data_IF_141527932861
#
_entry.id   IF_141527932861
#
_cell.length_a   1.000
_cell.length_b   1.000
_cell.length_c   1.000
_cell.angle_alpha   90.00
_cell.angle_beta   90.00
_cell.angle_gamma   90.00
#
_symmetry.space_group_name_H-M   'P 1'
#
loop_
_entity.id
_entity.type
_entity.pdbx_description
1 polymer ?
#
# COMPACT_ATOMS: atom_id res chain seq x y z
N UNK A 1 -14.30 -25.87 26.85
CA UNK A 1 -15.18 -24.86 27.27
C UNK A 1 -14.61 -23.46 28.29
N UNK A 2 -13.61 -23.83 28.94
CA UNK A 2 -12.64 -22.56 29.04
C UNK A 2 -12.10 -21.56 27.95
N UNK A 3 -11.37 -21.92 27.29
CA UNK A 3 -10.90 -21.30 25.74
C UNK A 3 -12.47 -19.78 25.63
N UNK A 4 -13.52 -20.66 25.09
CA UNK A 4 -14.90 -19.73 24.33
C UNK A 4 -15.27 -18.31 25.77
N UNK A 5 -14.73 -18.91 26.95
CA UNK A 5 -15.01 -18.13 27.72
C UNK A 5 -14.19 -16.95 28.21
N UNK A 6 -12.59 -17.05 28.04
CA UNK A 6 -11.75 -16.36 27.86
C UNK A 6 -12.01 -15.62 26.66
N UNK A 7 -12.27 -15.59 25.48
CA UNK A 7 -12.38 -14.87 24.53
C UNK A 7 -13.75 -13.93 24.43
N UNK A 8 -15.18 -14.68 24.88
CA UNK A 8 -15.79 -13.98 25.28
C UNK A 8 -15.62 -12.58 26.39
N UNK A 9 -15.10 -12.83 27.61
CA UNK A 9 -14.65 -12.00 28.59
C UNK A 9 -13.22 -11.58 28.16
N UNK A 10 -12.54 -11.27 26.71
CA UNK A 10 -11.48 -10.53 26.02
C UNK A 10 -12.68 -9.26 25.62
N UNK A 11 -13.89 -9.81 24.52
CA UNK A 11 -14.80 -8.76 23.88
C UNK A 11 -15.39 -7.84 25.00
N UNK A 12 -15.94 -8.36 25.83
CA UNK A 12 -16.28 -7.74 27.08
C UNK A 12 -16.06 -6.91 27.93
N UNK A 13 -14.57 -6.97 28.11
CA UNK A 13 -13.92 -6.13 28.75
C UNK A 13 -12.80 -4.89 27.78
N UNK A 14 -13.22 -4.48 26.83
CA UNK A 14 -12.89 -3.71 25.56
C UNK A 14 -11.59 -3.72 25.33
N UNK A 15 -10.68 -4.56 25.71
CA UNK A 15 -9.08 -4.57 25.11
C UNK A 15 -9.40 -5.31 23.80
N UNK A 16 -8.75 -4.49 23.06
CA UNK A 16 -8.24 -5.01 21.37
C UNK A 16 -7.93 -6.20 21.72
N UNK A 17 -9.10 -7.40 20.61
CA UNK A 17 -8.70 -8.66 21.12
C UNK A 17 -7.44 -8.80 19.90
N UNK A 18 -6.22 -9.09 20.25
CA UNK A 18 -4.87 -9.62 19.27
C UNK A 18 -5.40 -10.42 18.31
N UNK A 19 -5.41 -10.01 16.65
CA UNK A 19 -5.92 -10.88 15.79
C UNK A 19 -5.42 -12.18 15.65
N UNK A 20 -4.53 -12.69 16.23
CA UNK A 20 -4.35 -14.20 16.54
C UNK A 20 -5.73 -14.89 17.52
N UNK A 21 -6.63 -14.86 17.00
CA UNK A 21 -7.53 -15.89 17.28
C UNK A 21 -6.61 -17.83 16.84
N UNK A 22 -5.99 -17.88 17.82
CA UNK A 22 -5.61 -19.67 17.57
C UNK A 22 -7.27 -20.52 17.39
N UNK A 23 -7.86 -19.64 16.54
CA UNK A 23 -9.20 -20.33 16.17
C UNK A 23 -8.22 -21.74 15.21
N UNK A 24 -7.82 -22.16 15.40
CA UNK A 24 -7.35 -23.35 14.64
C UNK A 24 -8.33 -24.00 14.74
N UNK A 25 -8.80 -24.10 13.28
CA UNK A 25 -9.72 -24.95 12.75
C UNK A 25 -9.08 -26.43 13.65
N UNK A 26 -9.47 -26.91 14.81
CA UNK A 26 -9.52 -28.05 14.80
C UNK A 26 -10.16 -29.04 13.89
N UNK A 27 -9.06 -29.37 13.05
CA UNK A 27 -9.63 -30.39 12.39
C UNK A 27 -11.08 -31.41 13.17
N UNK A 28 -12.04 -31.57 12.77
CA UNK A 28 -12.81 -31.70 13.49
C UNK A 28 -12.30 -33.62 13.38
N UNK A 29 -11.63 -34.56 14.19
CA UNK A 29 -11.49 -36.02 14.34
C UNK A 29 -12.02 -36.57 13.55
N UNK A 30 -12.04 -37.27 12.57
CA UNK A 30 -13.02 -38.57 12.37
C UNK A 30 -12.91 -39.01 13.22
N UNK A 31 -14.07 -39.90 13.36
CA UNK A 31 -15.09 -40.56 14.18
C UNK A 31 -13.99 -41.94 14.06
N UNK A 32 -13.12 -42.18 12.93
CA UNK A 32 -12.30 -42.81 12.90
C UNK A 32 -10.95 -42.92 13.44
N UNK A 33 -10.50 -41.66 13.72
CA UNK A 33 -9.66 -41.04 14.47
C UNK A 33 -9.31 -40.70 15.75
N UNK A 34 -10.80 -40.82 16.51
CA UNK A 34 -11.45 -40.65 17.93
C UNK A 34 -11.28 -42.37 18.48
N UNK A 35 -11.51 -43.21 17.80
CA UNK A 35 -11.19 -44.30 18.13
C UNK A 35 -10.25 -45.24 17.70
N UNK A 36 -9.12 -44.62 17.12
CA UNK A 36 -7.92 -45.08 17.26
C UNK A 36 -7.28 -43.93 18.51
N UNK A 37 -7.31 -42.80 18.54
CA UNK A 37 -6.87 -42.14 20.16
C UNK A 37 -7.38 -42.87 21.05
N UNK A 38 -8.75 -44.06 21.03
CA UNK A 38 -9.15 -44.69 22.43
C UNK A 38 -8.22 -45.63 22.21
N UNK A 39 -8.04 -45.99 21.25
CA UNK A 39 -7.46 -48.12 21.34
C UNK A 39 -5.73 -47.78 21.67
N UNK A 40 -5.24 -46.10 21.41
CA UNK A 40 -3.98 -45.87 22.01
C UNK A 40 -2.70 -46.30 20.55
N UNK A 41 -2.80 -45.91 19.77
CA UNK A 41 -2.62 -46.48 18.12
C UNK A 41 -1.38 -45.35 18.24
N UNK A 42 -0.50 -45.32 18.25
CA UNK A 42 1.02 -44.17 18.11
C UNK A 42 1.07 -43.66 17.59
N UNK A 43 0.37 -44.33 15.63
CA UNK A 43 0.64 -43.77 14.89
C UNK A 43 -0.77 -42.49 14.47
N UNK A 44 -1.25 -42.70 14.88
CA UNK A 44 -2.55 -41.50 14.79
C UNK A 44 -1.58 -40.37 15.79
N UNK A 45 -1.25 -40.15 16.48
CA UNK A 45 -0.82 -39.08 17.53
C UNK A 45 0.36 -38.48 16.67
N UNK A 46 1.39 -39.54 16.31
CA UNK A 46 2.21 -39.09 14.85
C UNK A 46 1.60 -38.30 13.87
N UNK A 47 0.74 -38.99 13.18
CA UNK A 47 0.30 -38.73 12.41
C UNK A 47 -0.33 -36.70 12.48
N UNK A 48 -0.85 -36.46 13.49
CA UNK A 48 -2.15 -35.50 14.09
C UNK A 48 -0.67 -34.23 14.29
N UNK A 49 0.56 -35.09 15.04
CA UNK A 49 1.65 -34.07 15.06
C UNK A 49 2.23 -33.69 14.01
N UNK A 50 2.41 -34.33 12.89
CA UNK A 50 2.74 -33.92 11.85
C UNK A 50 2.12 -33.39 10.58
N UNK A 51 0.59 -33.19 10.88
CA UNK A 51 -0.26 -32.27 10.14
C UNK A 51 -0.09 -31.09 10.75
N UNK A 52 -0.30 -30.94 11.81
CA UNK A 52 -0.49 -29.61 12.73
C UNK A 52 1.34 -29.03 12.14
N UNK A 53 2.61 -29.79 12.16
CA UNK A 53 3.69 -28.96 12.06
C UNK A 53 3.90 -28.74 10.25
N UNK A 54 3.37 -29.73 9.59
CA UNK A 54 3.23 -29.53 7.87
C UNK A 54 2.34 -28.23 7.67
N UNK A 55 1.38 -27.71 8.35
CA UNK A 55 0.55 -26.71 8.36
C UNK A 55 1.44 -25.16 8.84
N UNK A 56 2.05 -25.50 9.68
CA UNK A 56 2.82 -24.25 10.23
C UNK A 56 4.09 -24.30 8.90
N UNK A 57 4.88 -25.38 8.46
CA UNK A 57 5.54 -24.92 7.73
C UNK A 57 5.24 -24.11 6.42
N UNK A 58 3.92 -25.05 5.67
CA UNK A 58 3.38 -24.36 4.37
C UNK A 58 3.23 -22.97 4.86
N UNK A 59 2.80 -22.91 5.93
CA UNK A 59 2.47 -20.96 6.02
C UNK A 59 3.21 -20.28 6.48
N UNK A 60 4.72 -20.71 6.56
CA UNK A 60 6.23 -20.43 6.67
C UNK A 60 6.68 -19.80 5.35
N UNK A 61 6.37 -21.37 4.42
CA UNK A 61 7.01 -21.11 3.05
C UNK A 61 5.94 -19.89 2.36
N UNK A 62 4.57 -19.98 2.63
CA UNK A 62 3.70 -19.03 1.70
C UNK A 62 4.21 -17.40 2.12
N UNK A 63 4.52 -17.61 3.33
CA UNK A 63 4.87 -16.20 3.98
C UNK A 63 6.45 -15.52 2.79
N UNK A 64 7.58 -16.57 3.25
CA UNK A 64 8.34 -16.27 2.04
C UNK A 64 8.67 -15.70 0.78
N UNK A 65 7.53 -17.07 0.39
CA UNK A 65 7.06 -16.74 -0.90
C UNK A 65 6.84 -15.59 -1.42
N UNK A 66 5.70 -14.88 -0.22
CA UNK A 66 4.97 -13.32 -0.77
C UNK A 66 6.24 -12.78 -0.01
N UNK A 67 7.55 -12.48 0.42
CA UNK A 67 8.40 -11.69 0.76
C UNK A 67 9.47 -12.23 -0.30
N UNK A 68 9.53 -12.89 -0.81
CA UNK A 68 10.50 -12.79 -2.24
C UNK A 68 9.37 -12.29 -3.62
N UNK A 69 8.57 -12.55 -3.63
CA UNK A 69 7.90 -11.50 -4.59
C UNK A 69 8.19 -10.13 -4.63
N UNK A 70 7.30 -9.46 -2.91
CA UNK A 70 7.79 -8.30 -2.57
C UNK A 70 9.77 -7.77 -3.52
N UNK A 71 10.63 -8.93 -2.80
CA UNK A 71 11.91 -8.68 -3.12
C UNK A 71 11.89 -8.71 -4.55
N UNK A 72 11.51 -9.55 -5.52
CA UNK A 72 11.93 -9.62 -7.03
C UNK A 72 10.54 -8.16 -7.84
N UNK A 73 9.98 -7.63 -7.35
CA UNK A 73 9.36 -6.24 -7.60
C UNK A 73 10.01 -5.28 -7.36
N UNK A 74 10.76 -4.65 -5.97
CA UNK A 74 11.84 -4.19 -5.71
C UNK A 74 12.97 -3.79 -6.62
N UNK A 75 13.53 -4.78 -6.91
CA UNK A 75 14.89 -5.50 -7.86
C UNK A 75 14.41 -5.68 -9.47
N UNK A 76 13.26 -5.30 -9.78
CA UNK A 76 12.50 -4.85 -11.13
C UNK A 76 12.51 -3.18 -11.35
N UNK A 77 11.87 -2.74 -10.39
CA UNK A 77 11.69 -1.38 -10.13
C UNK A 77 12.98 -0.56 -10.39
N UNK A 78 13.90 -0.96 -9.28
CA UNK A 78 15.05 -0.40 -9.29
C UNK A 78 15.64 0.65 -10.00
N UNK A 79 16.27 -0.26 -11.35
CA UNK A 79 16.74 0.35 -12.71
C UNK A 79 15.86 2.11 -13.32
N UNK A 80 14.67 2.07 -13.21
CA UNK A 80 13.85 3.02 -13.43
C UNK A 80 13.75 4.22 -12.35
N UNK A 81 13.43 3.28 -10.98
CA UNK A 81 13.84 3.91 -9.95
C UNK A 81 15.19 5.50 -9.91
N UNK A 82 16.17 4.81 -10.09
CA UNK A 82 17.71 5.09 -9.94
C UNK A 82 17.74 5.97 -11.41
N UNK A 83 17.26 6.04 -12.28
CA UNK A 83 17.52 6.51 -13.53
C UNK A 83 16.60 7.64 -13.18
N UNK A 84 15.19 7.88 -12.60
CA UNK A 84 14.74 9.11 -12.22
C UNK A 84 15.42 9.60 -11.27
N UNK A 85 16.10 9.47 -10.14
CA UNK A 85 16.35 9.91 -8.60
C UNK A 85 17.79 10.71 -9.63
N UNK A 86 18.84 9.97 -10.58
CA UNK A 86 19.65 10.79 -11.45
C UNK A 86 19.23 11.87 -12.21
N UNK A 87 18.13 11.50 -12.99
CA UNK A 87 18.11 12.61 -13.25
C UNK A 87 17.35 13.99 -12.72
N UNK A 88 16.55 13.87 -11.79
CA UNK A 88 16.47 14.78 -10.41
C UNK A 88 17.37 15.31 -10.20
N UNK A 89 18.36 14.62 -9.63
CA UNK A 89 19.77 15.40 -9.03
C UNK A 89 20.58 15.65 -9.87
N UNK A 90 20.34 15.58 -10.86
CA UNK A 90 21.12 16.21 -12.17
C UNK A 90 20.49 17.33 -12.76
N UNK A 91 19.43 17.35 -12.57
CA UNK A 91 18.32 19.06 -12.66
C UNK A 91 18.77 19.25 -11.76
N UNK A 92 18.73 19.16 -10.57
CA UNK A 92 18.53 19.98 -9.05
C UNK A 92 20.10 20.93 -9.06
N UNK A 93 21.26 19.92 -9.34
CA UNK A 93 22.57 19.91 -9.34
C UNK A 93 22.66 21.78 -10.38
N UNK A 94 22.23 21.79 -11.65
CA UNK A 94 21.80 22.71 -12.74
C UNK A 94 21.04 23.80 -11.89
N UNK A 95 20.45 23.52 -11.08
CA UNK A 95 19.48 24.77 -10.69
C UNK A 95 20.21 24.99 -9.53
N UNK A 96 21.07 24.83 -8.54
CA UNK A 96 21.78 24.70 -7.55
C UNK A 96 23.62 25.54 -8.09
N UNK A 97 23.53 25.55 -9.25
CA UNK A 97 24.94 26.29 -9.86
C UNK A 97 24.06 27.45 -10.15
N UNK A 98 22.77 27.91 -10.64
CA UNK A 98 22.31 28.81 -10.98
C UNK A 98 21.52 29.90 -9.53
N UNK A 99 21.63 29.13 -8.75
CA UNK A 99 21.48 29.67 -7.44
C UNK A 99 22.81 30.54 -6.78
N UNK A 100 23.83 29.55 -7.02
CA UNK A 100 25.32 29.49 -6.40
C UNK A 100 25.63 31.57 -7.19
N UNK A 101 25.46 31.90 -8.44
CA UNK A 101 25.44 32.70 -9.29
C UNK A 101 24.53 33.51 -8.86
N UNK A 102 23.91 33.79 -7.61
CA UNK A 102 22.91 34.79 -7.57
C UNK A 102 23.95 35.39 -5.91
N UNK A 103 24.32 36.80 -6.07
CA UNK A 103 25.22 37.32 -5.09
C UNK A 103 24.19 37.38 -4.05
N UNK A 104 24.69 36.76 -2.58
CA UNK A 104 24.16 36.64 -1.45
C UNK A 104 24.85 37.77 -0.65
N UNK A 105 23.90 38.08 0.39
CA UNK A 105 23.98 39.15 1.16
C UNK A 105 24.12 38.71 2.94
N UNK A 106 25.38 38.84 3.27
CA UNK A 106 25.83 37.60 4.50
C UNK A 106 24.64 38.91 5.49
N UNK A 107 24.83 40.56 5.49
CA UNK A 107 23.85 41.30 6.80
C UNK A 107 22.75 40.86 6.76
N UNK A 108 21.89 40.61 5.28
CA UNK A 108 20.45 40.48 5.36
C UNK A 108 20.12 39.01 5.42
N UNK A 109 20.97 38.07 5.39
CA UNK A 109 20.84 36.44 5.29
C UNK A 109 19.70 36.71 3.91
N UNK A 110 20.20 37.28 3.15
CA UNK A 110 19.19 36.77 1.81
C UNK A 110 19.84 37.09 0.80
N UNK A 111 19.02 36.45 -0.62
CA UNK A 111 20.03 36.63 -1.94
C UNK A 111 19.10 37.71 -2.18
N UNK A 112 20.66 38.21 -3.03
CA UNK A 112 20.69 39.96 -4.02
C UNK A 112 19.60 39.44 -5.39
N UNK A 113 18.42 39.69 -5.06
CA UNK A 113 17.23 38.91 -6.32
C UNK A 113 16.08 39.81 -6.71
N UNK A 114 15.65 39.72 -7.82
CA UNK A 114 14.98 40.40 -7.59
C UNK A 114 13.36 39.92 -7.96
N UNK A 115 12.16 39.52 -7.11
CA UNK A 115 10.87 38.98 -8.39
C UNK A 115 10.17 40.29 -8.71
N UNK A 116 9.75 39.33 -9.93
CA UNK A 116 9.03 39.88 -10.95
C UNK A 116 7.50 39.16 -10.61
N UNK A 117 6.77 40.33 -10.06
CA UNK A 117 5.22 39.83 -10.52
C UNK A 117 4.06 40.52 -11.33
N UNK A 118 3.65 39.14 -12.27
CA UNK A 118 3.44 40.46 -13.75
C UNK A 118 4.39 41.36 -14.43
N UNK A 119 3.90 42.41 -14.65
CA UNK A 119 5.05 42.69 -15.42
C UNK A 119 6.06 44.02 -14.96
N UNK A 120 5.64 44.02 -13.52
CA UNK A 120 6.57 44.67 -12.22
C UNK A 120 7.84 43.84 -11.65
N UNK A 121 9.03 44.27 -11.34
CA UNK A 121 10.02 43.91 -11.35
C UNK A 121 10.08 44.40 -9.47
N UNK A 122 10.22 43.81 -8.56
CA UNK A 122 10.99 44.28 -7.06
C UNK A 122 12.00 43.67 -6.25
N UNK A 123 12.91 44.77 -6.11
CA UNK A 123 14.13 44.19 -5.09
C UNK A 123 13.13 43.78 -3.87
N UNK A 124 14.35 42.82 -2.96
CA UNK A 124 13.77 42.09 -1.69
C UNK A 124 14.75 42.09 -0.93
N UNK A 125 15.96 43.10 -1.25
CA UNK A 125 16.58 44.06 -0.16
C UNK A 125 15.65 44.91 0.63
N UNK A 126 15.40 45.49 -0.16
CA UNK A 126 14.22 46.90 0.68
C UNK A 126 12.98 46.66 1.09
N UNK A 127 12.70 47.15 2.36
CA UNK A 127 11.34 46.83 2.93
C UNK A 127 10.27 47.47 2.70
N UNK A 128 10.16 48.59 1.64
CA UNK A 128 9.05 48.96 0.87
C UNK A 128 9.25 48.08 -0.43
N UNK A 129 9.84 47.89 -1.04
CA UNK A 129 9.57 47.15 -2.53
C UNK A 129 9.23 46.19 -2.07
N UNK A 130 9.71 44.94 -0.76
CA UNK A 130 9.16 44.04 0.05
C UNK A 130 7.61 43.80 0.33
N UNK A 131 6.99 45.21 0.58
CA UNK A 131 5.38 45.46 1.12
C UNK A 131 5.19 45.62 0.06
N UNK A 132 5.34 46.21 -1.40
CA UNK A 132 4.73 46.46 -2.25
C UNK A 132 4.76 45.13 -3.30
N UNK A 133 5.65 44.18 -3.45
CA UNK A 133 6.00 43.04 -3.85
C UNK A 133 4.73 42.05 -2.92
N UNK A 134 4.41 42.00 -1.76
CA UNK A 134 3.76 41.41 -1.10
C UNK A 134 1.97 41.71 -1.44
N UNK A 135 2.11 43.44 -1.74
CA UNK A 135 0.60 43.55 -2.20
C UNK A 135 0.49 42.49 -3.92
N UNK A 136 1.57 42.98 -4.75
CA UNK A 136 1.14 42.22 -5.92
C UNK A 136 0.87 41.33 -5.86
N UNK A 137 1.71 39.91 -4.64
CA UNK A 137 1.21 39.02 -4.21
C UNK A 137 0.09 38.56 -4.50
N UNK A 138 -0.52 39.12 -3.24
CA UNK A 138 -1.94 38.71 -2.60
C UNK A 138 -2.64 38.81 -3.89
N UNK A 139 -2.47 40.21 -4.47
CA UNK A 139 -3.62 40.25 -5.88
C UNK A 139 -3.29 38.99 -6.60
N UNK A 140 -2.48 38.50 -7.08
CA UNK A 140 -2.47 37.54 -7.70
C UNK A 140 -2.45 35.83 -7.04
N UNK A 141 -2.56 35.80 -6.15
CA UNK A 141 -2.93 34.88 -5.36
C UNK A 141 -4.73 35.09 -5.16
N UNK A 142 -5.30 36.18 -4.94
CA UNK A 142 -6.55 36.45 -5.72
C UNK A 142 -7.50 36.32 -6.84
N UNK A 143 -6.40 36.19 -8.13
CA UNK A 143 -7.04 35.70 -9.04
C UNK A 143 -6.63 33.80 -9.82
N UNK A 144 -6.15 33.34 -8.42
CA UNK A 144 -6.08 31.74 -8.43
C UNK A 144 -6.83 31.25 -7.66
N UNK A 145 -7.51 32.13 -6.58
CA UNK A 145 -8.82 31.65 -5.84
C UNK A 145 -9.97 31.28 -6.67
N UNK A 146 -10.96 30.88 -6.32
CA UNK A 146 -12.01 29.63 -6.10
C UNK A 146 -11.93 28.94 -7.77
N UNK A 147 -13.05 28.25 -7.53
CA UNK A 147 -13.36 26.90 -8.51
C UNK A 147 -12.84 26.70 -9.98
N UNK A 148 -12.94 28.18 -10.28
CA UNK A 148 -12.76 28.11 -12.08
C UNK A 148 -11.21 28.03 -12.30
N UNK A 149 -10.33 28.31 -11.40
CA UNK A 149 -9.03 27.90 -11.53
C UNK A 149 -8.35 26.88 -10.59
N UNK A 150 -9.12 25.44 -9.72
CA UNK A 150 -8.83 24.90 -9.67
C UNK A 150 -8.10 24.28 -10.15
N UNK A 151 -6.76 23.42 -9.61
CA UNK A 151 -5.59 22.60 -10.53
C UNK A 151 -4.70 23.14 -11.56
N UNK A 152 -4.90 24.49 -11.72
CA UNK A 152 -4.38 25.14 -12.63
C UNK A 152 -3.29 25.75 -12.25
N UNK A 153 -1.97 25.38 -13.19
CA UNK A 153 -0.63 26.76 -12.44
C UNK A 153 -1.00 27.52 -13.47
N UNK A 154 -0.58 28.29 -13.05
CA UNK A 154 -0.14 30.32 -13.15
C UNK A 154 0.12 30.55 -12.74
N UNK A 155 1.35 31.42 -13.80
CA UNK A 155 2.55 31.39 -14.08
C UNK A 155 2.06 33.03 -13.26
N UNK A 156 2.90 33.19 -12.57
CA UNK A 156 3.08 34.95 -11.95
C UNK A 156 3.85 36.17 -11.75
N UNK A 157 5.28 35.04 -12.58
CA UNK A 157 6.27 35.90 -12.43
C UNK A 157 7.32 35.03 -12.51
N UNK A 158 8.62 36.05 -12.09
CA UNK A 158 9.86 35.00 -11.37
C UNK A 158 10.90 35.34 -10.25
N UNK A 159 11.72 34.27 -10.15
CA UNK A 159 12.55 35.18 -8.95
C UNK A 159 13.77 34.81 -9.27
N UNK A 160 14.96 35.92 -10.01
CA UNK A 160 15.89 35.84 -10.56
C UNK A 160 15.97 35.01 -11.58
N UNK A 161 16.32 33.69 -12.16
CA UNK A 161 16.42 32.80 -13.58
C UNK A 161 15.24 31.91 -13.37
N UNK A 162 14.29 31.97 -12.05
CA UNK A 162 13.28 30.65 -12.03
C UNK A 162 12.23 31.16 -12.11
N UNK A 163 11.19 30.39 -12.91
CA UNK A 163 9.45 31.24 -12.98
C UNK A 163 9.00 30.49 -11.99
N UNK A 164 7.96 31.88 -11.40
CA UNK A 164 7.60 31.42 -10.49
C UNK A 164 5.92 31.11 -10.46
N UNK A 165 5.16 30.39 -10.17
CA UNK A 165 4.03 29.72 -10.41
C UNK A 165 3.21 29.32 -9.32
N UNK A 166 1.59 29.63 -9.70
CA UNK A 166 1.16 29.40 -8.06
C UNK A 166 -0.40 28.46 -8.68
N UNK A 167 -0.51 27.37 -7.60
CA UNK A 167 -1.92 26.30 -8.03
C UNK A 167 -2.62 26.67 -6.91
N UNK A 168 -3.78 26.64 -7.10
CA UNK A 168 -5.16 26.12 -6.21
C UNK A 168 -5.21 24.58 -6.26
N UNK A 169 -4.44 24.16 -5.32
CA UNK A 169 -4.73 22.41 -5.38
C UNK A 169 -5.36 21.60 -4.59
N UNK A 170 -6.44 22.87 -3.04
CA UNK A 170 -7.31 23.01 -2.09
C UNK A 170 -8.53 21.79 -2.93
N UNK A 171 -9.01 21.26 -2.36
CA UNK A 171 -10.28 20.05 -2.25
C UNK A 171 -11.80 21.10 -2.10
N UNK A 172 -11.96 21.58 -1.06
CA UNK A 172 -12.69 22.02 -0.33
C UNK A 172 -12.64 23.35 -0.10
N UNK A 173 -11.17 23.82 0.80
CA UNK A 173 -10.78 25.10 1.08
C UNK A 173 -9.44 25.32 0.15
N UNK A 174 -9.25 26.59 0.31
CA UNK A 174 -8.81 27.38 -1.47
C UNK A 174 -7.32 26.68 -0.93
N UNK A 175 -6.15 25.98 -0.95
CA UNK A 175 -4.65 25.48 -0.72
C UNK A 175 -3.86 25.79 -1.86
N UNK A 176 -3.14 27.33 -1.64
CA UNK A 176 -2.57 27.98 -1.98
C UNK A 176 -1.33 27.29 -2.24
N UNK A 177 -0.55 27.03 -3.62
CA UNK A 177 0.67 26.49 -3.36
C UNK A 177 1.64 27.34 -4.45
N UNK A 178 2.31 27.94 -3.84
CA UNK A 178 3.81 28.60 -4.87
C UNK A 178 4.36 27.65 -5.42
N UNK A 179 5.40 27.80 -6.61
CA UNK A 179 6.15 26.79 -7.10
C UNK A 179 7.42 27.46 -7.78
N UNK A 180 8.22 27.65 -7.48
CA UNK A 180 9.22 28.04 -8.37
C UNK A 180 10.11 26.67 -9.00
N UNK A 181 10.14 27.25 -10.69
CA UNK A 181 10.13 26.30 -11.54
C UNK A 181 11.65 26.81 -12.02
N UNK A 182 12.85 25.76 -12.17
CA UNK A 182 14.33 25.53 -12.77
C UNK A 182 14.28 24.70 -13.56
N UNK A 183 15.11 23.73 -13.66
CA UNK A 183 15.05 22.26 -14.39
C UNK A 183 14.37 21.53 -13.59
N UNK A 184 14.42 21.88 -12.09
CA UNK A 184 13.52 20.95 -11.22
C UNK A 184 12.21 21.40 -10.96
N UNK A 185 11.31 21.11 -9.71
CA UNK A 185 10.69 21.73 -9.41
C UNK A 185 9.87 22.10 -7.43
N UNK A 186 10.23 23.03 -6.87
CA UNK A 186 10.33 23.36 -5.73
C UNK A 186 8.78 24.10 -5.42
N UNK A 187 8.18 23.39 -4.51
CA UNK A 187 7.38 24.06 -3.88
C UNK A 187 6.71 24.53 -2.08
N UNK A 188 6.09 25.15 -2.18
CA UNK A 188 5.97 25.63 -0.76
C UNK A 188 4.35 26.35 -0.31
N UNK A 189 3.29 25.82 0.41
CA UNK A 189 2.05 26.49 0.77
C UNK A 189 2.12 27.61 0.96
N UNK A 190 1.40 28.64 0.57
CA UNK A 190 1.31 29.94 1.13
C UNK A 190 -0.05 29.81 2.09
N UNK A 191 0.31 30.96 2.96
CA UNK A 191 -0.32 31.39 4.28
C UNK A 191 -1.40 32.23 3.65
N UNK A 192 -2.06 32.49 5.29
CA UNK A 192 -2.59 33.71 5.15
C UNK A 192 -1.67 35.48 4.60
N UNK A 193 -0.89 35.39 5.70
CA UNK A 193 0.24 36.88 5.42
C UNK A 193 1.29 36.77 4.13
N UNK A 194 0.80 37.61 3.19
CA UNK A 194 1.84 38.04 2.39
C UNK A 194 3.48 38.29 2.29
N UNK A 195 3.44 38.88 3.36
CA UNK A 195 4.68 39.45 3.54
C UNK A 195 5.60 38.11 3.80
N UNK A 196 4.86 36.73 4.59
CA UNK A 196 5.68 35.49 5.01
C UNK A 196 5.55 35.31 3.80
N UNK A 197 4.06 35.07 3.05
CA UNK A 197 4.50 33.91 1.81
C UNK A 197 5.62 34.61 0.61
N UNK A 198 6.04 36.01 0.42
CA UNK A 198 7.14 36.39 -0.05
C UNK A 198 8.16 35.59 0.23
N UNK A 199 8.51 35.89 1.90
CA UNK A 199 10.00 35.59 2.21
C UNK A 199 9.60 33.28 2.24
N UNK A 200 8.38 33.17 2.44
CA UNK A 200 8.49 31.62 2.20
C UNK A 200 9.07 31.42 0.61
N UNK A 201 8.92 31.97 -0.08
CA UNK A 201 9.18 31.73 -2.15
C UNK A 201 10.67 31.98 -1.87
N UNK A 202 11.26 33.34 -1.49
CA UNK A 202 12.15 33.08 -1.40
C UNK A 202 12.88 32.03 -1.07
N UNK A 203 12.38 31.72 0.40
CA UNK A 203 13.49 30.38 1.28
C UNK A 203 13.20 29.48 0.43
N UNK A 204 12.42 28.87 -0.98
CA UNK A 204 12.90 28.30 -2.10
C UNK A 204 13.84 28.21 -2.51
N UNK A 205 14.89 29.39 -3.03
CA UNK A 205 16.30 29.20 -3.10
C UNK A 205 17.08 28.60 -2.50
N UNK A 206 17.39 28.54 -0.69
CA UNK A 206 17.87 27.76 -0.15
C UNK A 206 17.30 26.64 0.14
N UNK A 207 16.31 25.94 -0.20
CA UNK A 207 16.08 24.53 -0.18
C UNK A 207 16.82 23.60 -1.33
N UNK A 208 17.21 24.39 -2.41
CA UNK A 208 17.61 23.88 -3.38
C UNK A 208 18.47 22.64 -2.98
N UNK A 209 19.74 23.30 -2.10
CA UNK A 209 20.86 22.17 -1.51
C UNK A 209 20.49 21.61 -0.62
N UNK A 210 19.36 21.60 0.09
CA UNK A 210 19.17 20.32 1.18
C UNK A 210 17.68 19.50 0.13
N UNK A 211 16.90 19.66 -1.04
CA UNK A 211 16.32 18.79 -1.92
C UNK A 211 17.57 17.95 -2.23
N UNK A 212 18.49 18.56 -2.81
CA UNK A 212 19.86 17.53 -3.63
C UNK A 212 20.53 16.91 -2.19
N UNK A 213 20.95 17.32 -1.20
CA UNK A 213 21.43 16.61 -0.29
C UNK A 213 20.27 15.60 -0.22
N UNK A 214 18.90 15.34 0.33
CA UNK A 214 17.93 14.62 0.14
C UNK A 214 17.95 13.89 -1.03
N UNK A 215 17.79 14.14 -2.09
CA UNK A 215 17.62 12.94 -3.44
C UNK A 215 19.42 12.25 -3.41
N UNK A 216 20.07 12.88 -3.26
CA UNK A 216 21.63 11.81 -2.90
C UNK A 216 21.37 10.53 -2.01
N UNK A 217 20.70 11.33 -0.72
CA UNK A 217 20.71 10.04 0.35
C UNK A 217 19.67 9.39 0.14
N UNK A 218 18.55 9.55 -1.11
CA UNK A 218 17.63 8.81 -1.32
C UNK A 218 17.96 7.70 -2.45
N UNK A 219 18.72 8.15 -3.06
CA UNK A 219 19.70 7.21 -4.10
C UNK A 219 20.72 6.10 -3.36
N UNK A 220 21.63 6.93 -2.44
CA UNK A 220 21.66 5.82 -1.65
C UNK A 220 21.14 4.80 -0.46
N UNK A 221 20.52 4.91 -0.12
CA UNK A 221 19.58 4.22 0.46
C UNK A 221 19.02 3.25 -0.81
N UNK A 222 18.73 3.41 -1.85
CA UNK A 222 17.79 2.66 -3.10
C UNK A 222 18.87 1.94 -3.56
N UNK A 223 20.23 2.67 -3.50
CA UNK A 223 21.19 1.21 -3.56
C UNK A 223 21.65 0.14 -2.85
N UNK A 224 21.56 0.63 -1.64
CA UNK A 224 22.04 -0.10 -0.49
C UNK A 224 20.77 -1.20 0.18
N UNK A 225 19.06 -0.90 -0.44
CA UNK A 225 18.00 -1.47 -0.02
C UNK A 225 18.21 -2.67 -1.52
N UNK A 226 18.56 -2.02 -2.58
CA UNK A 226 18.59 -3.05 -3.92
C UNK A 226 19.75 -4.50 -3.78
N UNK A 227 21.25 -3.98 -3.47
CA UNK A 227 21.86 -4.91 -2.67
C UNK A 227 21.16 -5.78 -1.43
N UNK A 228 20.59 -5.24 -0.81
CA UNK A 228 19.65 -6.10 0.65
C UNK A 228 19.08 -6.98 -0.14
N UNK A 229 18.18 -6.30 -1.16
CA UNK A 229 17.09 -7.46 -1.53
C UNK A 229 17.47 -8.56 -2.78
N UNK A 230 18.54 -8.35 -3.11
CA UNK A 230 19.49 -9.07 -3.91
C UNK A 230 19.76 -10.28 -3.42
N UNK A 231 20.64 -10.12 -2.61
CA UNK A 231 21.18 -11.21 -1.28
C UNK A 231 20.48 -11.84 -0.56
N UNK A 232 18.74 -11.30 -0.30
CA UNK A 232 17.79 -11.87 0.60
C UNK A 232 17.43 -12.95 -0.33
N UNK A 233 16.89 -12.70 -2.15
CA UNK A 233 17.02 -13.21 -3.10
C UNK A 233 17.38 -14.72 -3.16
N UNK A 234 18.75 -14.56 -3.23
CA UNK A 234 19.67 -16.25 -3.03
C UNK A 234 19.22 -16.88 -1.87
N UNK A 235 18.68 -16.69 -0.64
CA UNK A 235 18.72 -16.91 0.33
C UNK A 235 17.62 -18.26 0.10
N UNK A 236 17.54 -19.88 0.21
CA UNK A 236 16.94 -20.91 0.06
C UNK A 236 16.05 -20.24 1.57
N UNK A 237 14.78 -21.30 1.41
CA UNK A 237 13.63 -21.36 2.40
C UNK A 237 14.08 -22.64 3.11
N UNK A 238 14.80 -21.83 4.50
CA UNK A 238 15.39 -23.01 5.43
C UNK A 238 14.40 -24.35 6.08
N UNK A 239 13.59 -24.20 6.34
CA UNK A 239 12.51 -25.27 6.30
C UNK A 239 12.28 -26.09 5.38
N UNK A 240 13.00 -26.20 3.94
CA UNK A 240 12.24 -26.71 3.23
C UNK A 240 12.62 -28.53 2.91
N UNK A 241 13.65 -28.87 3.62
CA UNK A 241 13.90 -30.25 3.82
C UNK A 241 13.01 -31.08 4.73
N UNK A 242 12.85 -30.01 5.80
CA UNK A 242 12.00 -30.04 7.10
C UNK A 242 10.57 -30.61 6.36
N UNK A 243 10.44 -29.58 5.07
CA UNK A 243 8.47 -29.68 4.89
C UNK A 243 8.66 -31.47 4.08
N UNK A 244 9.29 -31.28 3.48
CA UNK A 244 9.61 -32.60 2.53
C UNK A 244 9.29 -33.15 3.02
N UNK A 245 10.32 -33.65 4.24
CA UNK A 245 10.30 -34.95 4.80
C UNK A 245 9.07 -34.78 5.77
N UNK A 246 8.31 -34.39 6.53
CA UNK A 246 7.59 -34.23 6.91
C UNK A 246 6.06 -34.31 6.24
N UNK A 247 6.34 -33.86 4.83
CA UNK A 247 4.62 -34.27 4.15
C UNK A 247 5.18 -36.24 3.63
N UNK A 248 5.79 -35.98 3.49
CA UNK A 248 6.51 -37.54 2.70
C UNK A 248 5.87 -38.48 3.89
N UNK A 249 6.67 -38.28 5.30
CA UNK A 249 6.36 -39.07 6.54
C UNK A 249 4.51 -39.26 6.70
N UNK A 250 3.64 -38.18 6.73
CA UNK A 250 3.00 -37.74 6.57
C UNK A 250 1.52 -38.76 5.57
N UNK A 251 2.52 -38.73 4.34
CA UNK A 251 1.65 -39.57 3.13
C UNK A 251 1.99 -41.20 3.54
N UNK A 252 3.07 -41.69 3.90
CA UNK A 252 3.65 -42.87 4.42
C UNK A 252 2.51 -43.38 5.54
N UNK A 253 2.08 -42.90 6.42
CA UNK A 253 1.10 -42.89 7.83
C UNK A 253 -0.22 -42.56 7.16
N UNK A 254 -0.61 -41.94 6.05
CA UNK A 254 -1.89 -41.81 6.01
C UNK A 254 -2.09 -43.12 5.06
N UNK A 255 -1.57 -43.55 4.11
CA UNK A 255 -1.59 -44.80 3.24
C UNK A 255 -1.32 -45.98 4.05
N UNK A 256 -0.78 -46.07 5.50
CA UNK A 256 -0.50 -46.83 6.05
C UNK A 256 -1.85 -47.16 6.74
N UNK A 257 -2.91 -46.09 7.79
CA UNK A 257 -3.73 -46.08 8.24
C UNK A 257 -4.63 -46.56 7.39
N UNK A 258 -5.15 -46.02 6.23
CA UNK A 258 -5.87 -45.97 5.50
C UNK A 258 -6.27 -47.70 4.98
N UNK A 259 -5.17 -48.12 4.77
CA UNK A 259 -5.24 -49.76 4.01
C UNK A 259 -5.51 -50.39 5.72
N UNK A 260 -5.06 -50.47 6.51
CA UNK A 260 -5.67 -50.99 8.04
C UNK A 260 -6.91 -50.75 8.09
N UNK A 261 -7.86 -49.50 7.72
CA UNK A 261 -9.20 -49.10 7.85
C UNK A 261 -9.78 -50.43 6.87
N UNK A 262 -9.36 -50.06 5.61
CA UNK A 262 -9.90 -50.67 4.79
C UNK A 262 -10.24 -52.38 4.91
N UNK A 263 -8.63 -52.96 5.67
CA UNK A 263 -8.69 -54.55 6.09
C UNK A 263 -9.85 -54.54 7.14
N UNK A 264 -10.39 -53.65 8.23
CA UNK A 264 -11.11 -53.94 9.73
C UNK A 264 -12.92 -53.81 9.06
N UNK A 265 -13.33 -53.77 7.49
CA UNK A 265 -14.54 -53.49 7.03
C UNK A 265 -15.20 -54.73 7.20
N UNK A 266 -15.13 -55.29 8.59
CA UNK A 266 -15.95 -56.14 9.01
C UNK A 266 -17.63 -56.27 8.84
N UNK A 267 -17.99 -57.07 7.94
CA UNK A 267 -19.67 -57.62 7.87
C UNK A 267 -20.89 -56.49 8.32
N UNK A 268 -21.09 -55.75 7.80
CA UNK A 268 -22.95 -54.94 8.14
C UNK A 268 -23.13 -56.48 8.65
N UNK A 269 -23.53 -55.74 10.20
CA UNK A 269 -24.75 -56.65 10.38
C UNK A 269 -26.23 -56.61 9.76
N UNK A 270 -26.31 -57.76 9.48
CA UNK A 270 -27.58 -58.41 8.87
C UNK A 270 -28.78 -57.15 9.66
N UNK A 271 -29.63 -56.90 8.93
CA UNK A 271 -31.00 -56.10 9.24
C UNK A 271 -31.52 -56.77 9.47
N UNK A 272 -32.05 -56.84 11.06
CA UNK A 272 -33.19 -57.84 11.92
C UNK A 272 -34.02 -56.89 11.67
N UNK A 273 -35.45 -57.12 10.66
CA UNK A 273 -36.57 -56.52 10.45
C UNK A 273 -37.26 -56.44 12.02
N UNK A 274 -37.09 -55.00 12.96
CA UNK A 274 -38.12 -54.30 14.26
C UNK A 274 -39.26 -53.78 13.39
N UNK A 275 -40.32 -54.46 13.66
CA UNK A 275 -41.94 -53.85 12.86
C UNK A 275 -41.90 -52.64 14.07
N UNK A 276 -42.60 -52.15 13.55
CA UNK A 276 -43.23 -51.12 15.06
C UNK A 276 -43.40 -49.85 13.79
N UNK A 277 -44.96 -48.96 13.05
CA UNK A 277 -45.44 -48.43 13.58
C UNK A 277 -45.34 -47.16 12.97
N UNK A 278 -45.77 -46.49 11.92
CA UNK A 278 -46.39 -45.39 11.21
C UNK A 278 -46.49 -43.85 12.21
N UNK A 279 -45.93 -42.87 11.82
CA UNK A 279 -46.09 -41.77 12.21
C UNK A 279 -46.01 -40.87 11.06
N UNK A 280 -47.28 -40.45 10.78
CA UNK A 280 -47.38 -39.66 9.31
C UNK A 280 -47.51 -38.28 9.99
N UNK A 281 -46.71 -37.12 9.66
CA UNK A 281 -47.19 -35.65 9.42
C UNK A 281 -46.51 -35.54 7.98
N UNK A 282 -46.87 -34.53 7.22
CA UNK A 282 -46.91 -33.49 6.79
C UNK A 282 -45.89 -32.99 4.98
N UNK A 283 -46.65 -33.32 4.05
CA UNK A 283 -46.08 -32.83 3.18
C UNK A 283 -45.88 -31.36 3.17
N UNK A 284 -44.90 -31.15 2.55
CA UNK A 284 -45.22 -29.64 1.81
C UNK A 284 -44.17 -29.94 0.47
N UNK A 285 -45.03 -29.36 -0.67
CA UNK A 285 -44.13 -28.85 -1.27
C UNK A 285 -43.84 -27.38 -2.26
N UNK A 286 -42.54 -27.31 -2.41
CA UNK A 286 -43.09 -26.36 -3.48
C UNK A 286 -41.40 -26.28 -4.19
N UNK A 287 -41.19 -26.77 -5.40
CA UNK A 287 -39.94 -26.56 -6.58
C UNK A 287 -40.42 -25.51 -6.89
N UNK A 288 -39.19 -24.87 -7.05
CA UNK A 288 -39.43 -24.06 -8.49
C UNK A 288 -38.24 -23.63 -8.79
N UNK A 289 -37.72 -24.27 -10.43
CA UNK A 289 -37.15 -24.30 -11.01
C UNK A 289 -36.93 -22.47 -11.48
N UNK A 290 -36.00 -22.23 -11.87
CA UNK A 290 -35.78 -21.17 -12.66
C UNK A 290 -34.74 -20.93 -13.77
N UNK A 291 -35.16 -21.40 -14.74
CA UNK A 291 -34.60 -21.99 -16.33
C UNK A 291 -33.94 -20.25 -17.10
N UNK A 292 -32.99 -19.97 -17.30
CA UNK A 292 -32.03 -19.29 -18.32
C UNK A 292 -33.10 -18.72 -19.04
N UNK A 293 -32.25 -17.15 -19.47
CA UNK A 293 -33.20 -17.06 -20.79
C UNK A 293 -31.75 -15.71 -21.40
N UNK A 294 -31.64 -16.23 -22.32
CA UNK A 294 -30.56 -15.71 -22.85
C UNK A 294 -31.09 -13.94 -23.38
N UNK A 295 -30.60 -12.81 -23.24
CA UNK A 295 -30.81 -11.94 -23.87
C UNK A 295 -30.16 -11.04 -24.67
N UNK A 296 -30.55 -10.73 -25.96
CA UNK A 296 -30.19 -10.59 -27.34
C UNK A 296 -29.86 -9.18 -27.35
N UNK A 297 -28.93 -9.03 -28.14
CA UNK A 297 -28.34 -7.27 -27.90
C UNK A 297 -29.77 -6.78 -29.01
N UNK A 298 -29.80 -4.99 -28.40
CA UNK A 298 -30.25 -4.15 -29.69
C UNK A 298 -29.73 -3.06 -29.55
N UNK A 299 -29.24 -2.58 -30.82
CA UNK A 299 -28.30 -1.55 -30.60
C UNK A 299 -29.51 0.01 -30.74
N UNK A 300 -29.25 1.25 -30.26
CA UNK A 300 -30.17 2.33 -30.66
C UNK A 300 -29.74 3.20 -32.13
N UNK A 301 -30.69 3.21 -32.92
CA UNK A 301 -31.14 3.85 -34.19
C UNK A 301 -30.69 5.68 -33.51
N UNK A 302 -30.17 6.17 -34.68
CA UNK A 302 -29.82 7.53 -35.11
C UNK A 302 -31.69 8.13 -35.19
N UNK A 303 -31.78 9.13 -34.36
CA UNK A 303 -33.09 9.76 -35.62
C UNK A 303 -32.05 11.62 -35.71
N UNK A 304 -32.24 12.43 -36.49
CA UNK A 304 -32.00 13.25 -37.14
C UNK A 304 -33.23 14.00 -36.71
N UNK A 305 -33.69 15.37 -36.38
CA UNK A 305 -33.88 16.21 -36.91
C UNK A 305 -34.15 17.87 -36.22
N UNK A 306 -33.18 18.62 -36.10
CA UNK A 306 -34.19 19.73 -36.84
C UNK A 306 -34.91 20.41 -36.00
N UNK A 307 -34.39 21.44 -34.89
CA UNK A 307 -34.97 22.70 -35.48
C UNK A 307 -34.09 24.11 -34.30
#
# INVERSE_FOLDING_TARGET
MEKKQKFISQIMTSKEPGRKCADVDQAALTYSEIKALCTGDERIREKLTLENRVKELQALKSEYNSTRYELEDKVNAYPEERKKLLLDIGNISKDMETVKNIPFDVKTESYRVKITIGKDAYSLLDDESRKVAAKALTNAVAQVKGDANKNKRIAIGGLGNFGVEIINDGYFLDKITATLRGNYTYSVELGVSSIINLKKIENLLFKVENVLNDKKSELNKLDIDYKTAQNMLHKPFEFEDELNNSTKRLDELTTALNIDMSEHKVDKPKKTHYFGKDFILGKNKSSKQIQNKEVMKSEPKRSEQEL
#
